data_IF_434821980949
#
_entry.id   IF_434821980949
#
_cell.length_a   1.000
_cell.length_b   1.000
_cell.length_c   1.000
_cell.angle_alpha   90.00
_cell.angle_beta   90.00
_cell.angle_gamma   90.00
#
_symmetry.space_group_name_H-M   'P 1'
#
loop_
_entity.id
_entity.type
_entity.pdbx_description
1 polymer ?
#
# COMPACT_ATOMS: atom_id res chain seq x y z
N UNK A 1 -5.90 12.56 12.07
CA UNK A 1 -5.77 10.92 12.17
C UNK A 1 -6.14 10.83 10.40
N UNK A 2 -5.17 9.48 10.60
CA UNK A 2 -5.25 9.17 8.91
C UNK A 2 -5.73 8.13 7.97
N UNK A 3 -6.27 7.61 8.80
CA UNK A 3 -7.07 6.18 8.50
C UNK A 3 -8.31 6.29 9.37
N UNK A 4 -9.47 6.87 9.46
CA UNK A 4 -10.80 7.43 9.72
C UNK A 4 -11.75 5.64 9.20
N UNK A 5 -11.40 5.26 8.36
CA UNK A 5 -12.30 4.32 7.51
C UNK A 5 -11.87 3.15 7.74
N UNK A 6 -11.49 2.59 9.16
CA UNK A 6 -11.77 1.34 9.35
C UNK A 6 -12.86 0.67 10.45
N UNK A 7 -12.90 -0.21 10.32
CA UNK A 7 -14.32 -1.29 11.84
C UNK A 7 -13.67 -0.49 13.15
N UNK A 8 -12.55 -0.71 13.42
CA UNK A 8 -11.75 -0.60 14.71
C UNK A 8 -10.76 0.00 14.69
N UNK A 9 -10.78 1.55 14.79
CA UNK A 9 -9.82 2.41 15.03
C UNK A 9 -9.30 2.29 16.47
N UNK A 10 -7.58 2.08 16.73
CA UNK A 10 -6.86 1.83 17.82
C UNK A 10 -6.14 2.81 17.94
N UNK A 11 -5.98 3.41 19.12
CA UNK A 11 -4.78 4.45 19.54
C UNK A 11 -3.42 4.56 19.08
N UNK A 12 -2.49 5.12 19.16
CA UNK A 12 -1.45 5.19 18.75
C UNK A 12 -0.61 4.60 17.67
N UNK A 13 -1.62 4.67 16.20
CA UNK A 13 -0.96 4.09 15.19
C UNK A 13 -0.20 4.96 14.55
N UNK A 14 0.44 4.57 13.70
CA UNK A 14 1.73 5.34 12.34
C UNK A 14 0.61 6.04 11.72
N UNK A 15 1.98 6.74 11.56
CA UNK A 15 1.23 7.91 10.46
C UNK A 15 1.80 7.64 9.12
N UNK A 16 0.66 8.03 7.87
CA UNK A 16 0.82 7.82 6.74
C UNK A 16 2.39 7.47 5.95
N UNK A 17 3.41 8.38 6.98
CA UNK A 17 4.66 8.81 6.27
C UNK A 17 5.51 7.56 6.74
N UNK A 18 4.76 7.14 7.61
CA UNK A 18 5.94 5.95 8.50
C UNK A 18 5.67 4.76 7.51
N UNK A 19 4.20 4.53 7.83
CA UNK A 19 3.89 3.25 7.25
C UNK A 19 4.45 2.71 5.34
N UNK A 20 4.68 4.32 4.63
CA UNK A 20 5.50 4.60 3.45
C UNK A 20 6.59 3.90 3.45
N UNK A 21 6.81 4.67 4.35
CA UNK A 21 8.68 4.63 4.70
C UNK A 21 9.14 3.32 4.78
N UNK A 22 8.70 2.49 5.98
CA UNK A 22 8.56 0.93 5.98
C UNK A 22 8.08 0.24 4.95
N UNK A 23 7.04 0.32 3.95
CA UNK A 23 6.85 -0.14 2.60
C UNK A 23 8.00 0.17 1.61
N UNK A 24 8.53 1.24 1.67
CA UNK A 24 9.39 1.26 0.61
C UNK A 24 11.05 0.69 1.19
N UNK A 25 10.67 0.59 2.41
CA UNK A 25 12.30 -0.36 3.25
C UNK A 25 12.11 -1.70 2.67
N UNK A 26 11.15 -2.37 2.26
CA UNK A 26 10.98 -4.10 2.07
C UNK A 26 11.17 -4.01 0.68
N UNK A 27 12.00 -3.14 -0.13
CA UNK A 27 12.70 -3.17 -1.67
C UNK A 27 13.99 -3.90 -1.73
N UNK A 28 13.93 -4.91 -2.40
CA UNK A 28 15.09 -5.84 -2.99
C UNK A 28 14.61 -7.24 -2.08
N UNK A 29 13.40 -7.35 -1.46
CA UNK A 29 13.18 -8.29 -1.35
C UNK A 29 12.27 -9.17 -2.30
N UNK A 30 11.86 -10.67 -2.14
CA UNK A 30 11.29 -11.57 -3.12
C UNK A 30 9.97 -11.51 -2.86
N UNK A 31 9.56 -10.37 -2.92
CA UNK A 31 8.05 -10.03 -2.43
C UNK A 31 6.93 -10.80 -3.42
N UNK A 32 5.62 -11.86 -3.01
CA UNK A 32 5.35 -12.56 -4.51
C UNK A 32 4.11 -12.34 -3.97
N UNK A 33 3.41 -11.23 -3.66
CA UNK A 33 2.29 -10.65 -3.13
C UNK A 33 1.87 -9.88 -2.20
N UNK A 34 0.36 -9.21 -1.87
CA UNK A 34 0.15 -8.21 -1.06
C UNK A 34 -1.09 -8.01 -1.26
N UNK A 35 -1.80 -7.62 0.22
CA UNK A 35 -2.93 -7.46 0.78
C UNK A 35 -3.39 -5.82 1.14
N UNK A 36 -3.89 -5.21 1.38
CA UNK A 36 -4.51 -3.74 1.64
C UNK A 36 -5.72 -4.36 2.40
N UNK A 37 -5.99 -4.32 3.27
CA UNK A 37 -7.70 -4.68 4.32
C UNK A 37 -7.66 -3.85 5.18
N UNK A 38 -9.17 -3.72 5.71
CA UNK A 38 -9.80 -3.00 6.66
C UNK A 38 -10.65 -1.83 6.54
N UNK A 39 -10.16 -1.27 4.81
CA UNK A 39 -11.27 -0.43 4.34
C UNK A 39 -12.51 -0.40 4.57
N UNK A 40 -13.44 -0.09 5.32
CA UNK A 40 -14.94 0.29 5.60
C UNK A 40 -15.42 1.57 4.93
N UNK A 41 -15.98 1.66 3.79
CA UNK A 41 -16.09 3.18 3.30
C UNK A 41 -17.45 3.74 3.94
N UNK A 42 -18.31 2.57 4.85
CA UNK A 42 -19.63 3.28 5.84
C UNK A 42 -18.76 4.43 6.68
N UNK A 43 -17.64 4.07 7.38
CA UNK A 43 -16.77 5.21 8.01
C UNK A 43 -16.14 6.02 7.98
N UNK A 44 -15.41 5.99 6.23
CA UNK A 44 -14.65 6.71 5.30
C UNK A 44 -15.27 7.99 4.89
N UNK A 45 -16.36 8.77 5.30
CA UNK A 45 -17.02 9.69 5.38
C UNK A 45 -16.45 10.67 3.85
N UNK A 46 -15.20 10.73 3.90
CA UNK A 46 -14.43 11.87 2.91
C UNK A 46 -13.60 11.35 2.03
N UNK A 47 -13.60 9.59 1.91
CA UNK A 47 -12.95 9.02 1.04
C UNK A 47 -11.27 8.98 1.22
N UNK A 48 -10.98 9.62 2.04
CA UNK A 48 -9.33 9.85 2.68
C UNK A 48 -9.12 8.74 3.22
N UNK A 49 -9.72 7.61 3.59
CA UNK A 49 -8.65 6.57 3.88
C UNK A 49 -8.59 5.68 2.47
N UNK A 50 -9.55 5.70 1.45
CA UNK A 50 -9.68 4.90 0.30
C UNK A 50 -8.48 5.46 -0.69
N UNK A 51 -8.47 7.26 -0.34
CA UNK A 51 -7.31 7.58 -1.32
C UNK A 51 -6.29 7.47 -0.64
N UNK A 52 -5.98 7.35 0.30
CA UNK A 52 -4.21 6.88 1.32
C UNK A 52 -4.31 5.75 0.92
N UNK A 53 -4.96 4.67 1.22
CA UNK A 53 -4.92 3.00 0.37
C UNK A 53 -4.84 2.93 -0.62
N UNK A 54 -5.16 3.44 -1.60
CA UNK A 54 -4.98 3.84 -3.31
C UNK A 54 -3.71 4.22 -3.32
N UNK A 55 -3.03 4.92 -2.84
CA UNK A 55 -1.23 5.55 -2.69
C UNK A 55 -0.55 4.64 -1.98
N UNK A 56 -0.50 3.96 -0.82
CA UNK A 56 -0.41 2.61 -0.61
C UNK A 56 -0.22 1.54 -1.50
N UNK A 57 -1.46 1.01 -2.19
CA UNK A 57 -1.51 0.18 -3.02
C UNK A 57 -0.29 0.31 -4.12
N UNK A 58 -0.28 1.74 -5.00
CA UNK A 58 1.06 1.90 -5.56
C UNK A 58 2.08 1.48 -5.46
N UNK A 59 2.44 2.21 -4.07
CA UNK A 59 3.86 1.63 -3.88
C UNK A 59 4.35 0.00 -3.74
N UNK A 60 3.14 -0.55 -2.84
CA UNK A 60 3.42 -2.01 -3.18
C UNK A 60 3.05 -1.91 -4.21
N UNK A 61 2.49 -1.77 -5.14
CA UNK A 61 2.51 -1.95 -6.70
C UNK A 61 3.72 -1.75 -7.62
N UNK A 62 4.37 -0.80 -7.28
CA UNK A 62 5.98 -0.71 -7.55
C UNK A 62 7.12 -2.08 -7.10
N UNK A 63 7.10 -2.30 -5.71
CA UNK A 63 7.89 -3.53 -5.13
C UNK A 63 7.07 -4.54 -5.54
N UNK A 64 6.22 -4.76 -5.88
CA UNK A 64 6.05 -5.77 -6.52
C UNK A 64 6.35 -6.22 -8.45
N UNK A 65 6.37 -5.26 -8.95
CA UNK A 65 6.80 -5.29 -10.10
C UNK A 65 7.94 -5.01 -10.39
N UNK A 66 9.06 -5.02 -9.27
CA UNK A 66 10.48 -4.98 -9.13
C UNK A 66 10.91 -6.26 -8.76
N UNK A 67 9.91 -7.27 -7.46
CA UNK A 67 10.26 -8.07 -7.78
C UNK A 67 10.16 -9.21 -8.40
N UNK A 68 9.04 -9.15 -9.30
CA UNK A 68 8.81 -9.91 -10.26
C UNK A 68 9.82 -9.73 -11.28
N UNK A 69 10.38 -8.48 -11.94
CA UNK A 69 11.58 -8.46 -13.00
C UNK A 69 12.28 -9.11 -12.56
N UNK A 70 13.37 -9.19 -11.08
CA UNK A 70 14.03 -9.68 -10.80
C UNK A 70 14.30 -11.52 -10.53
N UNK A 71 12.89 -11.77 -10.47
CA UNK A 71 12.89 -13.60 -10.54
C UNK A 71 12.27 -13.76 -11.82
N UNK A 72 11.90 -12.93 -12.83
CA UNK A 72 11.79 -13.75 -13.95
C UNK A 72 12.97 -12.93 -15.32
N UNK A 73 13.35 -12.17 -14.77
CA UNK A 73 13.95 -11.32 -15.91
C UNK A 73 13.39 -10.37 -16.63
N UNK A 74 12.52 -10.42 -16.39
CA UNK A 74 11.37 -10.12 -17.98
C UNK A 74 10.98 -7.94 -17.54
N UNK A 75 11.29 -7.71 -18.00
CA UNK A 75 10.78 -6.31 -17.96
C UNK A 75 9.90 -5.42 -18.64
N UNK A 76 8.57 -5.47 -18.21
CA UNK A 76 7.42 -5.28 -18.99
C UNK A 76 6.87 -3.72 -19.05
N UNK A 77 7.18 -2.91 -20.07
CA UNK A 77 6.63 -1.57 -20.32
C UNK A 77 5.43 -1.30 -19.90
N UNK A 78 5.24 -0.59 -18.99
CA UNK A 78 3.52 0.32 -18.68
C UNK A 78 3.45 1.19 -19.73
N UNK A 79 2.50 0.50 -20.51
CA UNK A 79 1.71 1.70 -21.91
C UNK A 79 0.44 2.29 -20.96
N UNK A 80 0.33 3.66 -21.12
CA UNK A 80 -0.75 4.76 -20.69
C UNK A 80 -1.67 4.53 -21.94
#
# INVERSE_FOLDING_TARGET
>A
NYMPGTQLPEPFGFTSREVRNLIRGLRGLDLVGADIVELCPLVDVRGTSANLMAALGFEILCLLSEARAERTGEINKTHW
#
